data_IF_330047605287
#
_entry.id   IF_330047605287
#
_cell.length_a   1.000
_cell.length_b   1.000
_cell.length_c   1.000
_cell.angle_alpha   90.00
_cell.angle_beta   90.00
_cell.angle_gamma   90.00
#
_symmetry.space_group_name_H-M   'P 1'
#
loop_
_entity.id
_entity.type
_entity.pdbx_description
1 polymer ?
#
# COMPACT_ATOMS: atom_id res chain seq x y z
N UNK A 1 2.59 1.61 0.81
CA UNK A 1 1.55 2.45 -0.28
C UNK A 1 2.07 3.70 -0.37
N UNK A 2 2.03 3.89 -1.75
CA UNK A 2 2.97 5.47 -1.31
C UNK A 2 1.67 6.12 -3.19
N UNK A 3 1.42 7.31 -2.24
CA UNK A 3 0.59 8.19 -3.22
C UNK A 3 1.24 9.54 -3.43
N UNK A 4 0.80 10.37 -4.23
CA UNK A 4 1.28 11.44 -4.65
C UNK A 4 0.51 12.62 -4.01
N UNK A 5 -0.38 12.58 -3.95
CA UNK A 5 -1.21 13.91 -2.76
C UNK A 5 -2.11 13.28 -1.66
N UNK A 6 -2.33 14.28 -0.67
CA UNK A 6 -2.96 13.77 0.55
C UNK A 6 -4.09 13.56 0.54
N UNK A 7 -4.85 13.87 -0.35
CA UNK A 7 -5.92 13.76 -0.31
C UNK A 7 -6.01 11.97 -1.25
N UNK A 8 -5.32 11.67 -1.86
CA UNK A 8 -5.38 10.16 -2.00
C UNK A 8 -5.14 9.44 -1.03
N UNK A 9 -3.85 9.99 -0.14
CA UNK A 9 -3.93 9.61 1.25
C UNK A 9 -5.02 9.06 2.18
N UNK A 10 -6.00 10.12 2.59
CA UNK A 10 -7.23 10.20 3.08
C UNK A 10 -8.13 8.81 2.32
N UNK A 11 -8.63 9.26 1.12
CA UNK A 11 -9.15 8.07 0.56
C UNK A 11 -9.16 6.33 0.66
N UNK A 12 -7.52 6.33 0.86
CA UNK A 12 -6.83 5.21 0.58
C UNK A 12 -7.09 4.38 2.40
N UNK A 13 -7.05 5.37 3.50
CA UNK A 13 -7.02 5.02 4.51
C UNK A 13 -8.24 5.19 4.90
N UNK A 14 -9.32 5.55 4.48
CA UNK A 14 -11.01 5.59 4.85
C UNK A 14 -11.34 6.14 5.96
N UNK A 15 -12.47 6.02 6.11
CA UNK A 15 -13.17 6.62 7.59
C UNK A 15 -12.61 5.27 8.77
N UNK A 16 -11.78 6.02 9.71
CA UNK A 16 -10.77 5.48 10.97
C UNK A 16 -10.23 4.38 10.37
N UNK A 17 -9.75 4.34 9.11
CA UNK A 17 -8.95 3.23 8.21
C UNK A 17 -9.82 2.29 7.76
N UNK A 18 -10.82 1.96 8.01
CA UNK A 18 -11.55 0.50 7.46
C UNK A 18 -10.94 0.69 6.36
N UNK A 19 -11.07 1.39 5.05
CA UNK A 19 -10.39 1.08 3.71
C UNK A 19 -9.05 0.23 3.68
N UNK A 20 -8.31 0.84 4.65
CA UNK A 20 -7.01 -0.03 4.04
C UNK A 20 -6.72 -1.06 4.93
N UNK A 21 -7.80 -1.39 6.42
CA UNK A 21 -8.14 -2.63 6.55
C UNK A 21 -8.75 -3.22 5.88
N UNK A 22 -9.93 -3.01 5.03
CA UNK A 22 -10.18 -4.07 3.87
C UNK A 22 -9.01 -4.37 3.07
N UNK A 23 -8.51 -3.34 2.65
CA UNK A 23 -7.35 -4.50 1.41
C UNK A 23 -6.24 -4.84 1.94
N UNK A 24 -5.71 -4.70 3.15
CA UNK A 24 -4.79 -5.34 3.77
C UNK A 24 -5.31 -6.77 4.30
N UNK A 25 -6.87 -7.23 4.45
CA UNK A 25 -7.53 -8.41 5.09
C UNK A 25 -7.99 -9.47 3.57
N UNK A 26 -7.31 -8.49 2.34
CA UNK A 26 -7.80 -9.30 1.00
C UNK A 26 -6.77 -9.58 0.31
N UNK A 27 -5.83 -8.58 0.81
CA UNK A 27 -4.27 -9.09 0.49
C UNK A 27 -3.60 -10.12 1.17
N UNK A 28 -3.97 -9.95 2.49
CA UNK A 28 -3.46 -11.15 3.26
C UNK A 28 -3.97 -12.47 3.10
N UNK A 29 -5.07 -12.37 2.77
CA UNK A 29 -6.29 -13.95 2.09
C UNK A 29 -5.68 -14.21 1.34
N UNK A 30 -5.10 -13.28 0.28
CA UNK A 30 -4.49 -13.88 -0.89
C UNK A 30 -3.09 -14.36 -0.99
N UNK A 31 -1.90 -13.38 -0.52
CA UNK A 31 -1.04 -14.44 -0.07
C UNK A 31 -1.02 -15.88 1.52
N UNK A 32 -1.71 -15.67 1.98
CA UNK A 32 -1.82 -16.99 2.69
C UNK A 32 -2.46 -17.97 1.90
N UNK A 33 -3.00 -18.20 1.16
CA UNK A 33 -3.47 -18.76 0.05
C UNK A 33 -2.53 -19.14 -0.80
N UNK A 34 -1.78 -18.13 -1.39
CA UNK A 34 -0.94 -18.43 -2.50
C UNK A 34 0.29 -19.21 -1.73
N UNK A 35 0.76 -18.79 -0.52
CA UNK A 35 2.14 -19.47 -0.08
C UNK A 35 1.99 -20.79 0.89
N UNK A 36 0.62 -21.19 1.30
CA UNK A 36 -0.15 -22.27 1.98
C UNK A 36 0.28 -21.76 3.66
N UNK A 37 0.54 -20.54 4.36
CA UNK A 37 1.70 -20.78 5.33
C UNK A 37 0.80 -19.22 5.93
N UNK A 38 0.75 -19.11 7.55
CA UNK A 38 -0.08 -17.73 8.25
C UNK A 38 1.06 -16.68 7.89
N UNK A 39 0.42 -15.44 7.64
CA UNK A 39 1.01 -14.34 7.32
C UNK A 39 0.51 -13.44 7.79
N UNK A 40 1.57 -12.28 8.48
CA UNK A 40 1.14 -10.70 9.27
C UNK A 40 1.81 -10.51 8.38
N UNK A 41 0.98 -9.08 8.09
CA UNK A 41 0.72 -8.74 7.22
C UNK A 41 0.74 -6.81 7.34
N UNK A 42 1.70 -6.06 7.57
CA UNK A 42 1.35 -4.57 7.87
C UNK A 42 1.92 -3.56 6.44
N UNK A 43 0.99 -2.96 6.91
CA UNK A 43 0.31 -1.45 5.53
C UNK A 43 0.53 -0.22 6.15
N UNK A 44 1.64 0.48 5.38
CA UNK A 44 1.47 2.09 5.50
C UNK A 44 1.00 2.61 4.73
N UNK A 45 0.84 3.98 4.40
CA UNK A 45 0.19 4.85 3.35
C UNK A 45 0.95 6.33 3.22
N UNK A 46 2.25 6.78 2.51
CA UNK A 46 3.20 7.64 2.77
C UNK A 46 2.62 8.44 1.49
N UNK A 47 3.03 9.61 1.68
CA UNK A 47 2.59 10.50 0.45
C UNK A 47 4.02 11.11 0.15
N UNK A 48 4.14 11.04 -1.30
CA UNK A 48 5.28 11.17 -1.34
C UNK A 48 5.23 12.61 -2.96
N UNK A 49 5.44 13.52 -2.88
CA UNK A 49 5.85 14.26 -4.29
C UNK A 49 6.73 14.21 -5.43
N UNK A 50 6.03 14.28 -6.64
CA UNK A 50 7.40 14.14 -7.74
C UNK A 50 7.91 12.68 -7.77
N UNK A 51 7.32 11.69 -7.08
CA UNK A 51 8.22 10.30 -7.29
C UNK A 51 8.42 9.47 -8.00
N UNK A 52 7.37 9.81 -9.11
CA UNK A 52 7.86 9.15 -10.56
C UNK A 52 9.14 9.45 -11.64
N UNK A 53 8.77 10.96 -11.14
CA UNK A 53 10.16 11.50 -12.09
C UNK A 53 11.81 11.43 -11.52
N UNK A 54 11.52 10.84 -10.62
CA UNK A 54 12.93 10.54 -10.01
C UNK A 54 13.33 8.74 -10.49
N UNK A 55 14.62 8.83 -11.28
CA UNK A 55 14.86 7.34 -11.42
C UNK A 55 15.40 6.91 -10.35
N UNK A 56 15.77 7.25 -9.31
CA UNK A 56 16.10 6.75 -8.33
C UNK A 56 15.17 5.65 -7.61
N UNK A 57 14.10 6.19 -7.60
CA UNK A 57 12.45 5.35 -7.02
C UNK A 57 11.69 5.03 -7.60
N UNK A 58 12.21 4.77 -8.97
CA UNK A 58 11.79 3.94 -10.22
C UNK A 58 12.45 2.71 -9.84
N UNK A 59 13.62 2.87 -9.89
CA UNK A 59 14.69 1.73 -9.93
C UNK A 59 14.52 1.00 -8.75
N UNK A 60 13.71 1.98 -7.38
CA UNK A 60 13.49 0.98 -6.07
C UNK A 60 12.46 -0.17 -6.06
N UNK A 61 11.22 0.48 -7.18
CA UNK A 61 9.76 0.01 -7.72
C UNK A 61 9.91 -1.38 -8.38
N UNK A 62 11.35 -1.74 -8.69
CA UNK A 62 11.58 -2.84 -9.68
C UNK A 62 10.82 -2.57 -11.61
N UNK A 63 10.71 -1.72 -11.64
CA UNK A 63 10.17 -1.28 -12.80
C UNK A 63 11.31 -0.33 -13.95
#
# INVERSE_FOLDING_TARGET
IIVKRDSQKGMIIGKQGQNLKNIGKSARQNLKRFFGVPIHLELWVKVKSNWQDSDEYLSIQGL
#
